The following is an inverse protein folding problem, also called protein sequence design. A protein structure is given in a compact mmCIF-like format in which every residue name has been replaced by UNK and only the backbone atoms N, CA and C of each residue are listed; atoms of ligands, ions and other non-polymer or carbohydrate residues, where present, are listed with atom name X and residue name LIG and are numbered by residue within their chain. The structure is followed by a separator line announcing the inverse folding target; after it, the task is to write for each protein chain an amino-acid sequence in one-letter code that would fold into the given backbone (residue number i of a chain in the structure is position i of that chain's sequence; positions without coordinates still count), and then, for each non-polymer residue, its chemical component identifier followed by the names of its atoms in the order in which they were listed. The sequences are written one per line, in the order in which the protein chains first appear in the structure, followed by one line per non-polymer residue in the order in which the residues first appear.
data_IF_485832516276
#
_entry.id   IF_485832516276
#
_cell.length_a   1.000
_cell.length_b   1.000
_cell.length_c   1.000
_cell.angle_alpha   90.00
_cell.angle_beta   90.00
_cell.angle_gamma   90.00
#
_symmetry.space_group_name_H-M   'P 1'
#
loop_
_entity.id
_entity.type
_entity.pdbx_description
1 polymer ?
#
# COMPACT_ATOMS: atom_id res chain seq x y z
N UNK A 1 -5.67 -44.12 -12.84
CA UNK A 1 -6.23 -42.25 -13.12
C UNK A 1 -6.43 -41.71 -11.39
N UNK A 2 -6.46 -42.21 -10.21
CA UNK A 2 -6.56 -42.03 -8.85
C UNK A 2 -5.34 -41.38 -8.87
N UNK A 3 -4.26 -41.81 -9.46
CA UNK A 3 -2.76 -41.76 -9.33
C UNK A 3 -2.60 -40.49 -9.33
N UNK A 4 -2.97 -39.99 -10.77
CA UNK A 4 -3.07 -38.79 -11.55
C UNK A 4 -3.55 -37.48 -10.76
N UNK A 5 -4.61 -38.07 -10.36
CA UNK A 5 -5.62 -36.82 -9.57
C UNK A 5 -5.22 -36.74 -8.35
N UNK A 6 -4.60 -37.08 -7.37
CA UNK A 6 -3.92 -37.12 -6.24
C UNK A 6 -2.79 -36.24 -6.62
N UNK A 7 -1.73 -36.24 -7.55
CA UNK A 7 -0.56 -35.94 -8.07
C UNK A 7 -0.82 -34.46 -8.43
N UNK A 8 -2.55 -33.88 -9.14
CA UNK A 8 -3.02 -32.65 -9.49
C UNK A 8 -3.02 -32.00 -8.69
N UNK A 9 -3.70 -32.55 -7.97
CA UNK A 9 -4.48 -31.74 -6.11
C UNK A 9 -3.10 -31.50 -5.30
N UNK A 10 -2.07 -32.26 -5.23
CA UNK A 10 -1.56 -32.22 -4.79
C UNK A 10 -0.21 -30.67 -5.25
N UNK A 11 -0.17 -30.25 -6.76
CA UNK A 11 -0.28 -29.51 -6.93
C UNK A 11 -0.09 -27.93 -7.20
N UNK A 12 -1.85 -28.06 -7.32
CA UNK A 12 -2.50 -26.87 -6.43
C UNK A 12 -2.30 -26.39 -5.22
N UNK A 13 -2.05 -27.44 -4.61
CA UNK A 13 -1.98 -26.80 -3.37
C UNK A 13 -0.86 -26.20 -3.12
N UNK A 14 0.16 -26.47 -3.39
CA UNK A 14 1.91 -26.02 -3.07
C UNK A 14 2.00 -24.73 -3.56
N UNK A 15 1.64 -24.40 -5.05
CA UNK A 15 1.88 -22.55 -5.17
C UNK A 15 0.99 -21.78 -4.19
N UNK A 16 -0.55 -22.09 -3.26
CA UNK A 16 -0.62 -21.45 -2.53
C UNK A 16 -0.43 -21.02 -0.95
N UNK A 17 0.83 -21.80 -0.63
CA UNK A 17 1.51 -21.68 0.44
C UNK A 17 2.54 -20.44 0.73
N UNK A 18 2.04 -19.61 1.62
CA UNK A 18 3.58 -18.96 1.32
C UNK A 18 4.20 -17.61 0.73
N UNK A 19 3.57 -17.22 -0.07
CA UNK A 19 3.98 -16.65 -0.69
C UNK A 19 3.34 -14.95 -0.66
N UNK A 20 4.02 -13.96 -0.18
CA UNK A 20 4.29 -12.54 0.09
C UNK A 20 3.90 -12.17 -0.89
N UNK A 21 2.61 -11.66 -1.52
CA UNK A 21 2.85 -10.66 -2.31
C UNK A 21 4.03 -9.30 -2.51
N UNK A 22 4.67 -9.05 -3.31
CA UNK A 22 5.46 -7.77 -3.65
C UNK A 22 4.62 -6.82 -4.14
N UNK A 23 4.15 -6.10 -3.80
CA UNK A 23 3.65 -4.58 -4.45
C UNK A 23 4.20 -3.51 -5.54
N UNK A 24 3.29 -3.36 -6.18
CA UNK A 24 4.11 -2.42 -7.36
C UNK A 24 2.92 -1.34 -7.18
N UNK A 25 3.12 -0.09 -7.85
CA UNK A 25 2.45 0.66 -7.96
C UNK A 25 1.51 0.50 -8.92
N UNK A 26 1.17 -0.47 -9.86
CA UNK A 26 0.44 -0.73 -10.67
C UNK A 26 -0.79 -1.71 -10.05
N UNK A 27 -0.32 -2.48 -8.76
CA UNK A 27 -1.26 -3.61 -8.13
C UNK A 27 -1.51 -2.84 -6.79
N UNK A 28 -1.02 -2.11 -6.29
CA UNK A 28 -1.69 -0.85 -4.78
C UNK A 28 -2.86 -1.00 -4.90
N UNK A 29 -3.93 -1.25 -4.31
CA UNK A 29 -4.60 -0.82 -4.28
C UNK A 29 -5.31 0.78 -3.45
N UNK A 30 -5.20 1.56 -4.88
CA UNK A 30 -5.56 2.98 -4.15
C UNK A 30 -6.69 3.62 -3.57
N UNK A 31 -6.71 3.07 -2.35
CA UNK A 31 -7.83 3.58 -1.44
C UNK A 31 -8.69 5.15 -1.42
N UNK A 32 -7.77 5.83 -2.20
CA UNK A 32 -8.48 7.16 -1.63
C UNK A 32 -9.53 7.30 -3.36
N UNK A 33 -8.85 6.79 -4.31
CA UNK A 33 -9.30 7.10 -5.56
C UNK A 33 -10.83 6.30 -4.97
N UNK A 34 -11.20 5.41 -3.95
CA UNK A 34 -12.56 4.50 -3.88
C UNK A 34 -13.21 5.32 -3.02
N UNK A 35 -12.66 6.17 -2.00
CA UNK A 35 -13.33 6.89 -0.91
C UNK A 35 -12.29 7.96 -0.43
N UNK A 36 -12.75 9.28 -0.64
CA UNK A 36 -11.50 9.88 -0.18
C UNK A 36 -11.39 10.59 0.98
N UNK A 37 -12.38 9.77 1.81
CA UNK A 37 -11.74 9.92 3.22
C UNK A 37 -10.84 8.83 3.94
N UNK A 38 -10.32 8.18 2.71
CA UNK A 38 -9.87 6.98 3.18
C UNK A 38 -8.27 7.01 2.72
N UNK A 39 -7.11 7.12 3.50
CA UNK A 39 -5.51 7.41 3.55
C UNK A 39 -4.66 6.48 3.25
N UNK A 40 -5.35 5.14 4.15
CA UNK A 40 -3.83 4.28 4.35
C UNK A 40 -4.38 2.89 3.51
N UNK A 41 -3.19 2.40 2.86
CA UNK A 41 -3.24 1.25 1.86
C UNK A 41 -2.72 0.40 2.73
N UNK A 42 -3.11 -0.83 3.38
CA UNK A 42 -3.15 -1.90 4.37
C UNK A 42 -3.07 -3.46 3.45
N UNK A 43 -3.03 -3.81 2.50
CA UNK A 43 -3.61 -4.71 1.65
C UNK A 43 -3.05 -5.77 2.08
N UNK A 44 -2.26 -5.92 3.34
CA UNK A 44 -1.66 -7.32 4.22
C UNK A 44 -2.02 -7.39 5.25
N UNK A 45 -2.57 -6.59 5.47
CA UNK A 45 -3.53 -6.30 7.00
C UNK A 45 -2.51 -6.03 8.02
N UNK A 46 -1.15 -5.14 7.73
CA UNK A 46 -0.08 -5.11 8.92
C UNK A 46 -0.81 -4.18 10.06
N UNK A 47 -1.18 -3.40 9.45
CA UNK A 47 -2.22 -2.45 10.48
C UNK A 47 -3.57 -2.90 10.74
N UNK A 48 -3.76 -3.23 12.09
CA UNK A 48 -5.21 -3.62 12.87
C UNK A 48 -6.13 -2.44 12.03
N UNK A 49 -7.81 -3.22 11.99
CA UNK A 49 -8.90 -2.60 11.14
C UNK A 49 -8.64 -1.05 12.36
N UNK A 50 -8.46 -1.10 13.56
CA UNK A 50 -8.30 0.35 13.99
C UNK A 50 -7.62 1.16 14.23
N UNK A 51 -6.55 0.43 13.84
CA UNK A 51 -5.50 1.72 13.45
C UNK A 51 -5.53 2.53 12.73
N UNK A 52 -6.05 1.81 11.14
CA UNK A 52 -6.36 2.12 9.93
C UNK A 52 -7.66 3.42 10.41
N UNK A 53 -8.30 2.91 10.86
CA UNK A 53 -9.80 3.97 11.17
C UNK A 53 -8.58 5.18 11.79
N UNK A 54 -7.92 4.81 13.06
CA UNK A 54 -7.46 6.04 13.76
C UNK A 54 -6.82 7.04 12.87
N UNK A 55 -5.78 6.14 12.05
CA UNK A 55 -4.95 7.02 10.84
C UNK A 55 -5.54 7.58 9.98
N UNK A 56 -6.94 7.23 9.31
CA UNK A 56 -7.53 7.78 8.59
C UNK A 56 -8.50 9.14 8.84
N UNK A 57 -8.76 9.01 10.08
CA UNK A 57 -9.36 10.26 10.79
C UNK A 57 -8.45 11.85 10.94
N UNK A 58 -7.13 11.09 11.55
CA UNK A 58 -5.86 12.42 11.82
C UNK A 58 -5.36 12.80 10.62
N UNK A 59 -5.31 11.78 9.57
CA UNK A 59 -5.07 12.24 7.99
C UNK A 59 -6.00 13.10 7.63
N UNK A 60 -7.58 13.24 7.74
CA UNK A 60 -8.50 13.99 7.26
C UNK A 60 -8.23 14.87 7.94
N UNK A 61 -8.49 14.87 9.24
CA UNK A 61 -8.25 16.27 10.00
C UNK A 61 -7.15 17.10 9.40
N UNK A 62 -5.88 16.49 9.14
CA UNK A 62 -4.89 17.13 9.00
C UNK A 62 -4.66 18.10 6.82
N UNK A 63 -5.91 17.24 6.36
CA UNK A 63 -6.76 17.62 5.09
C UNK A 63 -7.39 18.53 5.10
N UNK A 64 -8.42 18.76 6.51
CA UNK A 64 -9.10 19.79 6.85
C UNK A 64 -8.79 20.95 7.04
N UNK A 65 -7.80 20.98 7.57
CA UNK A 65 -7.09 21.75 8.60
C UNK A 65 -5.79 22.72 8.08
N UNK A 66 -5.03 21.71 7.20
CA UNK A 66 -4.09 22.84 6.64
C UNK A 66 -3.75 22.05 5.36
N UNK A 67 -4.51 21.73 4.53
CA UNK A 67 -4.96 20.86 2.99
C UNK A 67 -3.75 20.08 2.46
N UNK A 68 -3.32 19.48 3.32
CA UNK A 68 -2.25 18.34 3.14
C UNK A 68 -2.58 17.04 3.44
N UNK A 69 -2.49 16.57 1.28
CA UNK A 69 -2.86 15.16 0.69
C UNK A 69 -2.10 14.26 1.37
N UNK A 70 -2.31 13.30 1.71
CA UNK A 70 -1.68 12.52 2.40
C UNK A 70 -1.95 10.41 1.50
N UNK A 71 -0.52 9.90 1.31
CA UNK A 71 -1.19 8.55 1.45
C UNK A 71 -0.20 7.77 2.17
N UNK A 72 -0.61 6.75 2.71
CA UNK A 72 0.20 5.97 3.64
C UNK A 72 0.21 4.77 2.91
N UNK A 73 1.35 3.92 2.93
CA UNK A 73 1.53 2.85 2.14
C UNK A 73 2.21 1.76 3.33
N UNK A 74 1.45 0.99 3.91
CA UNK A 74 1.81 0.03 4.94
C UNK A 74 2.03 -1.32 4.05
N UNK A 75 2.83 -2.24 4.19
CA UNK A 75 2.84 -3.38 3.04
C UNK A 75 3.81 -4.05 3.81
N UNK A 76 4.13 -5.61 3.69
CA UNK A 76 5.10 -6.54 3.61
C UNK A 76 6.58 -6.20 3.06
N UNK A 77 6.23 -6.21 1.49
CA UNK A 77 7.46 -5.95 0.59
C UNK A 77 6.57 -5.54 -0.69
N UNK A 78 7.86 -4.47 -1.10
CA UNK A 78 7.56 -3.69 -2.00
C UNK A 78 8.40 -4.20 -3.03
N UNK A 79 7.99 -4.34 -4.46
CA UNK A 79 8.89 -4.61 -5.77
C UNK A 79 9.84 -3.69 -5.91
N UNK A 80 10.91 -3.92 -6.33
CA UNK A 80 12.12 -3.18 -6.55
C UNK A 80 12.78 -2.94 -5.44
N UNK A 81 12.56 -3.31 -4.07
CA UNK A 81 13.22 -2.72 -2.99
C UNK A 81 13.92 -0.83 -2.61
N UNK A 82 13.00 -0.16 -3.32
CA UNK A 82 13.26 1.06 -3.39
C UNK A 82 12.00 1.68 -2.59
N UNK A 83 12.07 2.30 -1.76
CA UNK A 83 10.54 2.96 -0.88
C UNK A 83 10.23 4.26 -1.89
N UNK A 84 11.92 5.30 -1.46
CA UNK A 84 11.81 6.22 -2.11
C UNK A 84 11.49 5.93 -3.73
N UNK A 85 12.20 5.27 -4.87
CA UNK A 85 11.80 5.07 -6.01
C UNK A 85 10.04 4.53 -6.11
N UNK A 86 9.52 3.99 -5.08
CA UNK A 86 8.02 3.62 -5.34
C UNK A 86 7.40 4.67 -5.18
N UNK A 87 7.54 5.45 -3.94
CA UNK A 87 6.60 6.17 -3.63
C UNK A 87 7.00 7.73 -4.57
N UNK A 88 8.30 7.96 -5.59
CA UNK A 88 8.05 9.25 -6.98
C UNK A 88 7.52 8.52 -7.69
N UNK A 89 7.56 7.13 -7.92
CA UNK A 89 6.67 6.71 -9.37
C UNK A 89 4.99 6.89 -8.88
N UNK A 90 4.58 6.53 -7.41
CA UNK A 90 3.08 7.17 -6.95
C UNK A 90 2.81 8.22 -6.66
N UNK A 91 3.62 8.99 -6.74
CA UNK A 91 3.65 10.32 -7.03
C UNK A 91 2.96 11.00 -7.99
N UNK A 92 4.18 10.88 -9.18
CA UNK A 92 3.84 11.17 -10.80
C UNK A 92 2.67 10.52 -11.41
N UNK A 93 2.11 8.85 -11.11
CA UNK A 93 1.08 8.38 -11.49
C UNK A 93 -0.21 8.82 -10.91
N UNK A 94 -0.10 8.97 -9.86
CA UNK A 94 -1.54 9.55 -9.11
C UNK A 94 -1.44 10.91 -8.58
N UNK A 95 -0.88 11.97 -8.69
CA UNK A 95 -0.57 13.39 -8.71
C UNK A 95 -0.87 13.39 -7.34
N UNK A 96 -0.62 12.91 -6.18
CA UNK A 96 -0.02 13.22 -5.36
C UNK A 96 0.57 14.62 -4.60
N UNK A 97 -0.20 15.52 -4.05
CA UNK A 97 0.39 17.02 -4.04
C UNK A 97 0.09 17.70 -4.93
N UNK A 98 -0.99 17.74 -5.57
CA UNK A 98 -1.26 18.86 -6.72
C UNK A 98 -0.51 19.97 -6.77
N UNK A 99 -0.14 20.22 -7.60
CA UNK A 99 0.62 21.74 -8.28
C UNK A 99 -0.73 23.06 -7.77
N UNK A 100 -1.50 22.84 -7.55
CA UNK A 100 -2.55 23.94 -6.52
C UNK A 100 -1.87 24.52 -5.29
N UNK A 101 -1.83 23.08 -4.53
CA UNK A 101 -1.68 23.76 -3.08
C UNK A 101 0.05 22.81 -2.43
N UNK A 102 1.04 22.17 -3.35
CA UNK A 102 1.99 21.54 -3.26
C UNK A 102 2.37 21.40 -2.09
N UNK A 103 0.83 20.85 -1.35
CA UNK A 103 1.17 19.89 0.15
C UNK A 103 0.70 18.54 -0.32
N UNK A 104 1.79 17.58 -0.49
CA UNK A 104 1.97 16.10 -0.33
C UNK A 104 2.36 15.35 0.63
N UNK A 105 2.07 14.57 0.82
CA UNK A 105 2.89 13.39 1.93
C UNK A 105 2.39 12.28 1.62
N UNK A 106 4.02 11.39 1.44
CA UNK A 106 3.69 9.96 1.21
C UNK A 106 4.65 9.26 1.82
N UNK A 107 3.74 8.77 3.08
CA UNK A 107 4.23 7.55 4.28
C UNK A 107 4.50 6.48 3.59
N UNK A 108 5.86 5.42 3.42
CA UNK A 108 5.92 4.16 2.65
C UNK A 108 6.59 3.67 3.86
N UNK A 109 5.74 2.23 4.57
CA UNK A 109 6.44 1.23 5.49
C UNK A 109 6.67 -0.03 4.80
N UNK A 110 7.99 -0.31 4.40
CA UNK A 110 7.46 -2.18 3.75
C UNK A 110 7.98 -2.84 5.10
N UNK A 111 7.39 -3.27 6.27
CA UNK A 111 7.70 -4.49 6.98
C UNK A 111 8.83 -5.53 7.21
N UNK A 112 8.60 -6.05 6.01
CA UNK A 112 9.71 -7.18 5.88
C UNK A 112 10.66 -6.85 4.84
N UNK A 113 10.72 -5.91 4.21
CA UNK A 113 12.33 -5.37 3.13
C UNK A 113 12.27 -4.36 4.62
N UNK A 114 12.08 -4.09 5.43
CA UNK A 114 12.66 -2.83 6.80
C UNK A 114 12.82 -1.71 6.43
N UNK A 115 12.25 -1.37 5.61
CA UNK A 115 12.30 -0.09 4.71
C UNK A 115 11.14 0.82 5.12
N UNK A 116 11.51 2.06 5.08
CA UNK A 116 10.77 2.92 4.84
C UNK A 116 10.72 4.34 4.55
N UNK A 117 10.26 5.18 3.76
CA UNK A 117 10.56 6.73 2.88
C UNK A 117 8.96 7.47 3.27
N UNK A 118 9.77 8.60 3.58
CA UNK A 118 8.88 9.73 3.91
C UNK A 118 9.15 10.80 2.93
N UNK A 119 8.30 11.48 1.83
CA UNK A 119 8.25 12.12 0.63
C UNK A 119 7.42 13.32 1.11
N UNK A 120 7.61 14.69 1.13
CA UNK A 120 7.13 15.62 1.04
C UNK A 120 6.96 16.40 -0.34
#
# INVERSE_FOLDING_TARGET
MHKLLLCFFLLICIPLQGWAEKWSVETLPMVHLQDSSRFVCNPDGVLSPEAVSRTDLLLRQLKRDKGVETVVVVVKQLQGDDPYEFGMELSRKYGIGSKKQNSGLIIILATEDRSYQILT
#
